data_IF_419487959800
#
_entry.id   IF_419487959800
#
_cell.length_a   1.000
_cell.length_b   1.000
_cell.length_c   1.000
_cell.angle_alpha   90.00
_cell.angle_beta   90.00
_cell.angle_gamma   90.00
#
_symmetry.space_group_name_H-M   'P 1'
#
loop_
_entity.id
_entity.type
_entity.pdbx_description
1 polymer ?
#
# COMPACT_ATOMS: atom_id res chain seq x y z
N UNK A 1 -20.61 -44.29 -51.14
CA UNK A 1 -20.87 -42.77 -50.26
C UNK A 1 -21.87 -43.14 -49.07
N UNK A 2 -20.65 -43.47 -48.16
CA UNK A 2 -19.89 -42.69 -47.73
C UNK A 2 -19.84 -40.94 -47.70
N UNK A 3 -20.38 -39.97 -46.60
CA UNK A 3 -20.10 -40.20 -45.54
C UNK A 3 -21.11 -39.87 -44.66
N UNK A 4 -20.95 -40.69 -43.53
CA UNK A 4 -20.10 -40.66 -41.75
C UNK A 4 -19.77 -39.28 -41.23
N UNK A 5 -20.17 -39.13 -39.84
CA UNK A 5 -19.38 -37.76 -39.29
C UNK A 5 -20.98 -36.94 -38.61
N UNK A 6 -21.67 -37.68 -37.94
CA UNK A 6 -20.75 -36.98 -36.36
C UNK A 6 -20.31 -36.03 -35.86
N UNK A 7 -21.11 -34.73 -35.82
CA UNK A 7 -20.63 -33.90 -35.15
C UNK A 7 -21.98 -33.91 -33.55
N UNK A 8 -22.43 -34.98 -33.12
CA UNK A 8 -22.75 -34.71 -31.93
C UNK A 8 -21.55 -33.41 -30.97
N UNK A 9 -22.08 -32.59 -30.41
CA UNK A 9 -21.14 -31.90 -29.63
C UNK A 9 -22.22 -32.08 -28.34
N UNK A 10 -20.81 -32.05 -27.57
CA UNK A 10 -21.27 -32.84 -26.72
C UNK A 10 -21.61 -31.78 -25.24
N UNK A 11 -22.75 -31.93 -24.23
CA UNK A 11 -22.75 -31.27 -22.59
C UNK A 11 -23.24 -29.60 -23.50
N UNK A 12 -24.47 -29.69 -22.82
CA UNK A 12 -24.93 -28.95 -22.35
C UNK A 12 -24.55 -28.80 -20.49
N UNK A 13 -23.04 -28.81 -20.61
CA UNK A 13 -22.26 -28.24 -19.24
C UNK A 13 -23.56 -27.38 -18.81
N UNK A 14 -24.61 -27.75 -17.60
CA UNK A 14 -24.48 -26.45 -16.62
C UNK A 14 -23.34 -26.04 -16.01
N UNK A 15 -22.85 -25.06 -16.70
CA UNK A 15 -22.23 -23.92 -16.35
C UNK A 15 -23.20 -23.55 -14.95
N UNK A 16 -22.83 -24.07 -13.81
CA UNK A 16 -23.03 -23.79 -12.53
C UNK A 16 -22.77 -22.65 -12.58
N UNK A 17 -23.11 -21.33 -13.06
CA UNK A 17 -23.10 -19.95 -12.23
C UNK A 17 -23.14 -19.95 -10.98
N UNK A 18 -21.95 -20.24 -10.62
CA UNK A 18 -20.93 -19.82 -9.26
C UNK A 18 -20.94 -18.36 -9.26
N UNK A 19 -22.38 -17.98 -8.80
CA UNK A 19 -22.31 -16.22 -8.42
C UNK A 19 -21.37 -16.00 -8.63
N UNK A 20 -20.59 -15.01 -9.30
CA UNK A 20 -19.48 -14.26 -9.35
C UNK A 20 -19.36 -13.46 -8.16
N UNK A 21 -18.74 -14.06 -6.93
CA UNK A 21 -18.71 -14.00 -5.52
C UNK A 21 -18.52 -12.02 -5.34
N UNK A 22 -19.49 -11.14 -5.42
CA UNK A 22 -19.31 -9.59 -5.54
C UNK A 22 -19.14 -9.54 -4.69
N UNK A 23 -18.00 -8.96 -4.49
CA UNK A 23 -16.88 -8.53 -3.57
C UNK A 23 -17.50 -6.62 -3.40
N UNK A 24 -18.10 -6.46 -2.62
CA UNK A 24 -18.98 -4.92 -2.66
C UNK A 24 -17.77 -4.11 -2.62
N UNK A 25 -18.48 -3.27 -3.10
CA UNK A 25 -17.34 -1.79 -3.54
C UNK A 25 -16.76 -1.23 -2.12
N UNK A 26 -16.97 -1.67 -1.07
CA UNK A 26 -16.22 -1.44 0.27
C UNK A 26 -15.03 -2.57 0.34
N UNK A 27 -15.36 -3.75 0.38
CA UNK A 27 -14.41 -5.29 0.17
C UNK A 27 -13.44 -4.52 -1.03
N UNK A 28 -13.75 -4.60 -1.95
CA UNK A 28 -12.95 -4.84 -3.35
C UNK A 28 -11.98 -3.59 -3.60
N UNK A 29 -12.98 -2.01 -3.21
CA UNK A 29 -12.55 -0.55 -3.98
C UNK A 29 -12.01 -0.09 -2.95
N UNK A 30 -12.51 0.22 -2.05
CA UNK A 30 -12.63 1.58 -0.53
C UNK A 30 -11.84 0.83 -0.10
N UNK A 31 -10.86 -0.34 0.70
CA UNK A 31 -10.37 -0.88 1.53
C UNK A 31 -9.22 -0.63 0.59
N UNK A 32 -9.13 -1.42 -0.38
CA UNK A 32 -7.95 -1.57 -1.25
C UNK A 32 -7.27 0.26 -1.69
N UNK A 33 -8.03 0.90 -2.06
CA UNK A 33 -7.70 2.39 -2.32
C UNK A 33 -6.96 3.30 -0.97
N UNK A 34 -7.98 2.64 0.19
CA UNK A 34 -7.54 3.40 1.42
C UNK A 34 -6.12 2.74 1.68
N UNK A 35 -5.77 1.25 1.79
CA UNK A 35 -4.29 0.80 2.11
C UNK A 35 -3.12 1.17 1.13
N UNK A 36 -3.75 1.55 -0.07
CA UNK A 36 -2.57 2.25 -1.25
C UNK A 36 -2.53 3.59 -0.85
N UNK A 37 -3.15 4.55 -0.55
CA UNK A 37 -2.61 5.75 -0.15
C UNK A 37 -2.55 5.82 1.42
N UNK A 38 -2.96 5.14 2.29
CA UNK A 38 -2.02 5.27 3.83
C UNK A 38 -0.87 3.97 3.90
N UNK A 39 -0.42 3.82 2.97
CA UNK A 39 0.85 3.03 3.35
C UNK A 39 1.28 3.31 3.77
N UNK A 40 2.83 3.01 4.70
CA UNK A 40 3.54 2.62 5.51
C UNK A 40 4.45 4.00 5.67
N UNK A 41 4.79 4.71 4.71
CA UNK A 41 5.30 5.48 3.83
C UNK A 41 5.26 6.87 4.83
N UNK A 42 3.21 6.88 4.28
CA UNK A 42 3.08 7.70 5.07
C UNK A 42 3.35 8.18 6.48
N UNK A 43 3.14 7.40 7.52
CA UNK A 43 3.80 7.55 9.13
C UNK A 43 5.24 8.20 9.09
N UNK A 44 5.94 7.69 8.25
CA UNK A 44 7.95 7.90 8.11
C UNK A 44 7.87 9.41 7.32
N UNK A 45 6.66 9.70 6.17
CA UNK A 45 7.43 10.84 5.74
C UNK A 45 6.24 11.92 5.96
N UNK A 46 5.77 12.01 6.06
CA UNK A 46 4.54 13.13 6.93
C UNK A 46 5.10 13.72 7.89
N UNK A 47 5.32 13.00 9.26
CA UNK A 47 6.29 13.05 10.02
C UNK A 47 7.53 13.83 9.85
N UNK A 48 8.49 13.21 8.91
CA UNK A 48 9.42 14.12 8.75
C UNK A 48 9.66 15.77 8.16
N UNK A 49 8.24 15.50 6.77
CA UNK A 49 8.04 16.86 5.91
C UNK A 49 7.50 17.72 7.19
N UNK A 50 6.51 17.77 8.24
CA UNK A 50 6.33 18.40 9.23
C UNK A 50 6.80 18.88 10.02
N UNK A 51 8.12 17.79 10.47
CA UNK A 51 8.96 18.61 11.17
C UNK A 51 9.98 19.69 10.40
N UNK A 52 10.20 19.67 9.35
CA UNK A 52 11.11 20.29 8.52
C UNK A 52 10.56 21.65 7.48
N UNK A 53 9.13 21.39 6.83
CA UNK A 53 8.29 22.35 6.37
C UNK A 53 7.72 23.31 7.26
N UNK A 54 7.16 22.70 8.46
CA UNK A 54 5.89 23.10 9.37
C UNK A 54 4.77 23.10 9.21
N UNK A 55 3.76 23.66 9.68
CA UNK A 55 2.51 23.10 9.73
C UNK A 55 1.40 23.63 8.35
N UNK A 56 2.02 25.36 8.45
CA UNK A 56 1.58 26.25 7.35
C UNK A 56 1.70 25.64 6.16
N UNK A 57 3.04 24.85 5.96
CA UNK A 57 3.43 24.69 4.87
C UNK A 57 2.72 23.30 4.14
N UNK A 58 2.71 22.67 5.19
CA UNK A 58 2.45 20.96 5.16
C UNK A 58 1.17 20.96 4.75
N UNK A 59 -0.01 22.10 5.13
CA UNK A 59 -1.51 22.18 4.72
C UNK A 59 -1.16 22.60 3.29
N UNK A 60 -0.58 23.10 3.11
CA UNK A 60 -0.45 23.91 1.74
C UNK A 60 -0.08 22.44 0.61
N UNK A 61 0.44 21.66 1.00
CA UNK A 61 1.08 20.63 -0.05
C UNK A 61 -0.21 19.36 0.35
N UNK A 62 -0.72 19.31 1.73
CA UNK A 62 -1.58 18.37 1.28
C UNK A 62 -2.75 18.90 0.44
N UNK A 63 -3.60 20.17 0.47
CA UNK A 63 -4.44 20.76 -0.07
C UNK A 63 -4.35 20.44 -1.51
N UNK A 64 -3.07 20.94 -2.19
CA UNK A 64 -2.40 20.40 -4.06
C UNK A 64 -2.66 19.04 -3.66
N UNK A 65 -1.83 17.98 -3.00
CA UNK A 65 -2.04 16.74 -3.13
C UNK A 65 -3.51 16.14 -3.52
N UNK A 66 -4.36 16.79 -2.86
CA UNK A 66 -6.16 16.09 -2.12
C UNK A 66 -6.54 17.10 -3.68
N UNK A 67 -6.35 18.19 -4.33
CA UNK A 67 -6.91 18.89 -5.59
C UNK A 67 -6.35 17.74 -6.72
N UNK A 68 -5.16 17.21 -6.83
CA UNK A 68 -4.75 16.68 -8.16
C UNK A 68 -5.07 15.23 -7.99
N UNK A 69 -5.17 14.35 -6.79
CA UNK A 69 -5.87 13.61 -6.51
C UNK A 69 -7.55 13.34 -6.97
N UNK A 70 -7.87 13.95 -6.76
CA UNK A 70 -9.56 14.33 -6.30
C UNK A 70 -9.92 14.56 -8.08
N UNK A 71 -9.56 15.65 -9.50
CA UNK A 71 -9.33 15.42 -10.68
C UNK A 71 -9.09 14.33 -11.42
N UNK A 72 -7.82 13.91 -11.40
CA UNK A 72 -7.88 12.40 -11.41
C UNK A 72 -8.57 11.43 -11.14
N UNK A 73 -9.19 11.08 -9.67
CA UNK A 73 -10.76 10.17 -9.28
C UNK A 73 -11.52 10.35 -10.28
N UNK A 74 -12.13 12.09 -10.34
CA UNK A 74 -13.03 12.31 -10.88
C UNK A 74 -13.18 11.72 -12.68
N UNK A 75 -11.94 11.89 -12.83
CA UNK A 75 -11.52 11.52 -14.59
C UNK A 75 -11.42 9.76 -14.87
N UNK A 76 -11.41 9.20 -13.61
CA UNK A 76 -11.58 8.37 -14.07
C UNK A 76 -12.92 6.99 -13.34
N UNK A 77 -13.23 8.11 -12.51
CA UNK A 77 -15.28 8.11 -12.11
C UNK A 77 -15.80 8.09 -13.61
N UNK A 78 -15.34 9.45 -14.39
CA UNK A 78 -16.24 9.40 -15.84
C UNK A 78 -15.61 8.29 -16.74
N UNK A 79 -14.85 8.17 -17.01
CA UNK A 79 -14.17 7.28 -17.75
C UNK A 79 -15.11 5.62 -17.64
N UNK A 80 -15.07 5.12 -15.70
CA UNK A 80 -15.65 3.85 -15.70
C UNK A 80 -17.48 4.19 -16.25
N UNK A 81 -18.05 5.56 -16.41
CA UNK A 81 -19.47 5.81 -16.28
C UNK A 81 -19.79 5.31 -17.65
N UNK A 82 -18.68 6.31 -18.65
CA UNK A 82 -19.04 6.23 -19.97
C UNK A 82 -18.51 5.28 -21.28
N UNK A 83 -17.78 4.10 -20.37
CA UNK A 83 -17.29 2.58 -20.59
C UNK A 83 -16.87 2.63 -21.95
N UNK A 84 -16.66 3.55 -23.10
CA UNK A 84 -16.07 3.66 -24.29
C UNK A 84 -14.58 4.60 -24.20
N UNK A 85 -13.54 4.07 -24.07
CA UNK A 85 -12.09 3.57 -24.29
C UNK A 85 -11.78 3.16 -25.83
N UNK A 86 -11.49 4.00 -26.12
CA UNK A 86 -11.00 3.13 -27.65
C UNK A 86 -9.66 2.38 -26.75
N UNK A 87 -9.46 1.26 -27.73
CA UNK A 87 -8.19 0.30 -26.67
C UNK A 87 -6.71 0.89 -27.59
N UNK A 88 -6.50 2.07 -28.77
CA UNK A 88 -5.40 2.88 -28.40
C UNK A 88 -4.98 3.46 -27.51
N UNK A 89 -6.29 4.09 -26.89
CA UNK A 89 -5.69 5.30 -25.64
C UNK A 89 -5.58 4.45 -24.53
N UNK A 90 -6.52 2.91 -24.24
CA UNK A 90 -5.89 2.79 -22.75
C UNK A 90 -4.61 2.09 -23.10
N UNK A 91 -4.39 1.51 -24.12
CA UNK A 91 -2.52 0.76 -24.32
C UNK A 91 -1.71 1.60 -23.55
N UNK A 92 -1.13 2.81 -23.76
CA UNK A 92 -0.24 3.76 -23.22
C UNK A 92 -0.58 3.67 -21.83
N UNK A 93 -1.60 4.05 -21.55
CA UNK A 93 -2.59 4.96 -20.18
C UNK A 93 -1.87 3.22 -19.55
N UNK A 94 -1.99 2.24 -19.84
CA UNK A 94 -2.37 1.30 -18.85
C UNK A 94 -0.38 0.63 -18.72
N UNK A 95 0.19 0.54 -18.94
CA UNK A 95 1.49 1.01 -19.39
C UNK A 95 2.10 1.56 -18.22
N UNK A 96 1.85 2.79 -18.35
CA UNK A 96 2.25 4.13 -16.90
C UNK A 96 1.21 3.64 -15.68
N UNK A 97 0.62 3.41 -15.86
CA UNK A 97 -0.59 3.11 -14.49
C UNK A 97 0.31 1.32 -14.05
N UNK A 98 0.28 0.50 -14.82
CA UNK A 98 1.11 -0.73 -14.41
C UNK A 98 2.28 -0.29 -13.83
N UNK A 99 3.39 0.32 -14.64
CA UNK A 99 4.67 0.74 -13.68
C UNK A 99 4.36 2.03 -12.40
N UNK A 100 3.44 2.62 -12.64
CA UNK A 100 3.43 3.58 -11.40
C UNK A 100 2.79 2.68 -10.05
N UNK A 101 2.04 1.77 -10.05
CA UNK A 101 1.72 0.52 -9.14
C UNK A 101 2.83 -0.27 -8.54
N UNK A 102 3.96 -0.58 -9.76
CA UNK A 102 5.18 -1.34 -9.82
C UNK A 102 5.82 -0.11 -8.86
N UNK A 103 6.07 1.08 -9.06
CA UNK A 103 7.45 2.03 -7.97
C UNK A 103 6.49 2.23 -7.11
N UNK A 104 5.04 1.95 -6.64
CA UNK A 104 4.36 2.36 -5.10
C UNK A 104 4.95 1.08 -4.28
N UNK A 105 4.67 -0.22 -5.11
CA UNK A 105 5.14 -1.44 -4.35
C UNK A 105 6.67 -1.41 -4.21
N UNK A 106 7.42 -0.49 -4.87
CA UNK A 106 9.13 -1.06 -4.60
C UNK A 106 9.25 0.51 -3.01
N UNK A 107 8.99 1.47 -3.40
CA UNK A 107 8.62 2.54 -2.21
C UNK A 107 8.29 2.05 -1.27
N UNK A 108 6.95 0.66 -0.91
CA UNK A 108 6.63 1.03 0.23
C UNK A 108 7.31 -0.19 0.93
N UNK A 109 7.95 -1.20 0.10
CA UNK A 109 9.12 -2.14 0.62
C UNK A 109 10.43 -1.60 1.06
N UNK A 110 11.10 -0.25 0.35
CA UNK A 110 11.88 0.27 1.01
C UNK A 110 11.88 0.97 2.34
N UNK A 111 10.77 1.40 2.29
CA UNK A 111 10.37 2.57 3.71
C UNK A 111 10.17 1.37 4.89
N UNK A 112 9.70 0.49 4.75
CA UNK A 112 9.63 -1.16 5.65
C UNK A 112 11.28 -1.28 5.87
N UNK A 113 11.93 -1.62 5.21
CA UNK A 113 13.50 -2.11 4.82
C UNK A 113 14.64 -1.50 5.71
N UNK A 114 14.31 0.22 5.46
CA UNK A 114 14.64 0.97 5.95
C UNK A 114 14.12 1.12 7.68
N UNK A 115 13.18 0.94 8.03
CA UNK A 115 12.45 1.10 9.70
C UNK A 115 13.22 -0.12 10.13
N UNK A 116 12.83 -1.56 9.48
CA UNK A 116 13.15 -2.80 9.97
C UNK A 116 14.76 -2.76 10.40
N UNK A 117 15.89 -1.69 9.45
CA UNK A 117 17.23 -1.85 9.71
C UNK A 117 17.36 -1.22 10.77
N UNK A 118 16.64 0.26 10.93
CA UNK A 118 16.72 1.08 12.14
C UNK A 118 16.60 0.32 13.09
N UNK A 119 15.72 0.13 13.41
CA UNK A 119 15.32 -1.36 14.30
C UNK A 119 16.36 -2.36 14.68
N UNK A 120 16.79 -2.65 14.44
CA UNK A 120 18.22 -4.30 13.86
C UNK A 120 19.33 -3.38 14.71
N UNK A 121 19.89 -2.12 14.43
CA UNK A 121 20.81 -1.27 14.87
C UNK A 121 20.78 -0.83 16.15
N UNK A 122 19.53 -0.24 16.83
CA UNK A 122 19.13 -0.27 17.97
C UNK A 122 19.22 -1.70 19.50
N UNK A 123 19.07 -2.87 18.35
CA UNK A 123 18.84 -3.73 19.24
C UNK A 123 20.60 -4.38 19.06
N UNK A 124 21.49 -3.56 18.54
CA UNK A 124 22.62 -4.46 18.14
C UNK A 124 23.20 -5.39 17.24
N UNK A 125 22.20 -5.99 16.34
CA UNK A 125 22.36 -7.24 15.38
C UNK A 125 23.22 -6.20 14.29
N UNK A 126 24.53 -6.42 14.37
CA UNK A 126 25.06 -6.00 12.96
C UNK A 126 25.02 -7.08 12.01
N UNK A 127 24.54 -7.09 10.79
CA UNK A 127 24.86 -8.61 9.97
C UNK A 127 26.17 -8.11 9.22
N UNK A 128 25.94 -6.87 8.57
CA UNK A 128 27.52 -7.21 7.94
C UNK A 128 27.84 -5.08 8.06
N UNK A 129 27.17 -4.72 7.40
CA UNK A 129 27.56 -3.02 7.43
C UNK A 129 26.01 -2.04 7.65
N UNK A 130 25.94 -1.00 8.44
CA UNK A 130 24.79 0.41 8.53
C UNK A 130 24.76 0.22 7.43
N UNK A 131 25.19 0.81 6.54
CA UNK A 131 24.93 1.44 4.67
C UNK A 131 24.35 0.39 3.96
N UNK A 132 24.94 -0.90 4.45
CA UNK A 132 25.19 -2.39 3.25
C UNK A 132 23.41 -2.89 3.56
N UNK A 133 23.34 -3.04 4.99
CA UNK A 133 22.27 -4.12 5.41
C UNK A 133 21.19 -3.68 5.16
N UNK A 134 20.59 -2.84 4.74
CA UNK A 134 19.07 -2.11 4.24
C UNK A 134 19.04 -2.58 2.34
N UNK A 135 20.06 -3.20 2.10
CA UNK A 135 20.35 -4.18 0.73
C UNK A 135 19.46 -5.25 1.06
N UNK A 136 20.28 -6.52 1.70
CA UNK A 136 19.78 -7.81 2.38
C UNK A 136 18.42 -7.72 2.83
N UNK A 137 17.98 -6.78 3.66
CA UNK A 137 16.29 -6.66 4.43
C UNK A 137 15.70 -6.14 3.02
N UNK A 138 16.08 -5.43 1.94
CA UNK A 138 15.24 -5.22 1.12
C UNK A 138 14.85 -6.30 0.15
N UNK A 139 15.58 -6.62 -0.39
CA UNK A 139 15.86 -7.93 -0.98
C UNK A 139 14.87 -9.36 -0.60
N UNK A 140 15.08 -9.64 1.16
CA UNK A 140 14.76 -10.46 1.49
C UNK A 140 13.30 -10.45 1.87
N UNK A 141 12.71 -9.24 2.01
CA UNK A 141 11.32 -8.92 1.96
C UNK A 141 10.52 -8.76 0.60
N UNK A 142 11.19 -7.90 -0.50
CA UNK A 142 10.78 -8.20 -1.44
C UNK A 142 10.41 -9.59 -2.25
N UNK A 143 11.30 -10.03 -1.89
CA UNK A 143 11.19 -11.75 -2.07
C UNK A 143 10.78 -12.21 -1.87
N UNK A 144 9.66 -12.26 -0.33
CA UNK A 144 9.00 -12.89 0.75
C UNK A 144 7.40 -12.31 0.01
N UNK A 145 7.45 -11.17 -0.34
CA UNK A 145 6.14 -10.56 -0.75
C UNK A 145 5.87 -11.38 -2.34
N UNK A 146 6.89 -12.01 -2.80
CA UNK A 146 6.60 -11.63 -4.29
C UNK A 146 6.10 -13.52 -3.63
N UNK A 147 7.13 -14.17 -3.13
CA UNK A 147 6.74 -15.59 -2.77
C UNK A 147 4.49 -15.80 -2.20
N UNK A 148 4.23 -14.55 -1.07
CA UNK A 148 3.06 -15.02 -1.15
C UNK A 148 2.07 -14.32 -2.07
N UNK A 149 2.78 -13.05 -3.06
CA UNK A 149 1.75 -12.89 -4.16
C UNK A 149 1.76 -14.01 -5.14
N UNK A 150 2.58 -15.44 -5.01
CA UNK A 150 2.28 -16.79 -5.92
C UNK A 150 1.37 -17.34 -4.96
N UNK A 151 1.63 -17.47 -3.98
CA UNK A 151 1.09 -18.38 -2.66
C UNK A 151 -0.86 -18.25 -3.12
N UNK A 152 -1.55 -17.36 -3.05
CA UNK A 152 -2.55 -17.32 -4.04
C UNK A 152 -3.75 -15.95 -3.87
N UNK A 153 -4.39 -15.61 -4.70
CA UNK A 153 -5.60 -14.16 -4.52
C UNK A 153 -6.34 -14.49 -3.21
N UNK A 154 -6.88 -15.57 -2.68
CA UNK A 154 -7.62 -15.72 -1.99
C UNK A 154 -7.11 -15.68 -0.47
N UNK A 155 -5.88 -15.40 -0.10
CA UNK A 155 -4.93 -14.90 0.59
C UNK A 155 -5.16 -13.78 0.80
N UNK A 156 -5.07 -13.38 -0.53
CA UNK A 156 -4.62 -11.57 -0.66
C UNK A 156 -5.65 -11.26 -0.34
N UNK A 157 -6.79 -11.31 -0.67
CA UNK A 157 -8.15 -10.98 0.35
C UNK A 157 -8.51 -10.37 1.30
N UNK A 158 -8.20 -11.79 1.89
CA UNK A 158 -8.00 -11.91 3.56
C UNK A 158 -6.88 -10.97 4.12
N UNK A 159 -5.97 -10.86 3.52
CA UNK A 159 -4.45 -10.38 4.09
C UNK A 159 -5.13 -8.46 4.18
N UNK A 160 -5.86 -8.30 2.81
CA UNK A 160 -5.77 -6.86 2.58
C UNK A 160 -6.98 -5.93 3.92
N UNK A 161 -7.90 -6.91 4.59
CA UNK A 161 -9.17 -6.90 5.24
C UNK A 161 -8.37 -6.78 7.00
N UNK A 162 -7.42 -7.67 6.86
CA UNK A 162 -5.90 -7.77 8.07
C UNK A 162 -5.60 -6.30 8.40
N UNK A 163 -4.50 -6.50 7.44
CA UNK A 163 -3.58 -4.93 7.16
C UNK A 163 -4.59 -3.78 7.30
N UNK A 164 -5.97 -3.58 6.62
CA UNK A 164 -6.42 -2.13 7.33
C UNK A 164 -6.97 -2.37 8.66
N UNK A 165 -7.52 -3.34 9.20
CA UNK A 165 -7.34 -3.48 10.70
C UNK A 165 -6.41 -3.38 11.46
N UNK A 166 -5.30 -3.21 11.17
CA UNK A 166 -3.69 -2.81 11.80
C UNK A 166 -3.60 -1.49 11.61
N UNK A 167 -3.81 -1.06 10.37
CA UNK A 167 -3.95 0.52 10.33
C UNK A 167 -4.76 1.26 11.04
N UNK A 168 -5.85 0.86 11.21
CA UNK A 168 -7.29 1.96 11.97
C UNK A 168 -6.51 1.87 13.71
N UNK A 169 -6.27 0.42 13.74
CA UNK A 169 -5.53 0.79 15.64
C UNK A 169 -4.49 1.64 15.64
N UNK A 170 -3.57 1.10 14.46
CA UNK A 170 -2.20 2.52 14.98
C UNK A 170 -2.75 3.81 14.73
N UNK A 171 -3.70 4.52 14.06
CA UNK A 171 -4.67 5.94 14.10
C UNK A 171 -5.11 6.22 15.19
N UNK A 172 -5.69 5.13 15.75
CA UNK A 172 -6.55 5.17 17.21
C UNK A 172 -4.99 5.13 18.63
N UNK A 173 -4.26 4.80 18.25
CA UNK A 173 -2.53 4.65 19.32
C UNK A 173 -2.23 5.82 19.31
N UNK A 174 -2.44 6.29 18.12
CA UNK A 174 -1.38 7.26 17.95
C UNK A 174 -2.37 9.00 18.13
N UNK A 175 -4.13 8.99 17.79
CA UNK A 175 -4.38 10.09 18.49
C UNK A 175 -4.54 9.73 20.00
N UNK A 176 -4.75 8.55 20.80
CA UNK A 176 -4.21 8.29 21.94
C UNK A 176 -3.01 8.57 22.48
N UNK A 177 -1.78 8.57 21.74
CA UNK A 177 -0.67 8.72 22.23
C UNK A 177 -0.59 10.73 21.89
N UNK A 178 -1.46 11.31 21.13
CA UNK A 178 -1.08 13.01 21.26
C UNK A 178 -2.10 13.17 22.19
N UNK A 179 -3.33 12.85 23.19
CA UNK A 179 -3.77 13.06 24.27
C UNK A 179 -3.09 12.82 25.20
N UNK A 180 -2.24 11.83 25.49
CA UNK A 180 -1.68 11.04 27.19
C UNK A 180 -0.70 11.79 26.61
N UNK A 181 -0.18 13.13 27.68
CA UNK A 181 0.94 13.82 28.00
C UNK A 181 2.31 12.38 28.90
N UNK A 182 3.33 12.30 27.98
CA UNK A 182 4.13 11.52 28.64
C UNK A 182 4.12 11.51 30.30
N UNK A 183 4.27 10.87 31.20
CA UNK A 183 4.11 10.91 32.51
C UNK A 183 5.66 11.48 32.40
N UNK A 184 5.80 12.56 33.50
CA UNK A 184 6.30 13.68 33.92
C UNK A 184 7.72 12.98 34.74
N UNK A 185 8.93 11.91 34.06
CA UNK A 185 9.56 11.14 34.78
C UNK A 185 10.89 11.26 33.64
N UNK A 186 11.88 12.04 32.73
CA UNK A 186 12.85 12.63 32.60
C UNK A 186 13.15 14.23 32.75
N UNK A 187 13.71 14.73 33.33
CA UNK A 187 14.46 15.68 33.01
C UNK A 187 15.40 15.27 32.87
N UNK A 188 15.94 16.32 31.95
CA UNK A 188 17.04 15.71 31.14
C UNK A 188 17.80 16.62 32.06
N UNK A 189 18.75 15.67 32.57
CA UNK A 189 20.03 15.32 33.55
C UNK A 189 21.38 16.54 32.68
N UNK A 190 20.64 17.05 31.17
CA UNK A 190 21.85 17.67 30.95
C UNK A 190 22.24 19.42 31.57
N UNK A 191 21.37 19.60 32.88
CA UNK A 191 21.78 20.51 33.78
C UNK A 191 22.60 20.46 35.47
N UNK A 192 23.20 19.20 35.03
CA UNK A 192 24.26 18.84 36.00
C UNK A 192 25.72 18.44 35.99
N UNK A 193 26.26 19.80 34.81
CA UNK A 193 28.00 19.65 34.65
C UNK A 193 28.28 20.86 35.77
N UNK A 194 28.58 20.64 37.17
CA UNK A 194 29.22 21.68 37.63
C UNK A 194 30.72 22.03 36.49
N UNK A 195 30.66 24.06 36.99
CA UNK A 195 31.60 24.19 36.33
C UNK A 195 32.76 23.73 36.10
#
# INVERSE_FOLDING_TARGET
MEDLGVDGCPGDQEQQHEEPVRFGWVTGVMIRCMLNIWGVILFLRLSWITSQAGIILTWVIILMSVTITSITALSVSAIATNGKISSEMGGPIGVVFSFANALACAMNTVGFAETVRDLLLERGAVIVDPINDVRPVGVATVTLLLLISLAGMEWEAKAQILFFLVLILSFINYFVGTVIPPPSEASPRFLQLPQ
#
